data_IF_062812938101
#
_entry.id   IF_062812938101
#
_cell.length_a   1.000
_cell.length_b   1.000
_cell.length_c   1.000
_cell.angle_alpha   90.00
_cell.angle_beta   90.00
_cell.angle_gamma   90.00
#
_symmetry.space_group_name_H-M   'P 1'
#
loop_
_entity.id
_entity.type
_entity.pdbx_description
1 polymer ?
#
# COMPACT_ATOMS: atom_id res chain seq x y z
N UNK A 1 15.39 -36.44 -0.34
CA UNK A 1 14.49 -37.53 -0.80
C UNK A 1 13.51 -36.70 -2.07
N UNK A 2 14.29 -36.93 -3.15
CA UNK A 2 14.05 -36.61 -3.95
C UNK A 2 12.39 -37.16 -5.21
N UNK A 3 11.57 -35.90 -5.15
CA UNK A 3 10.12 -36.45 -5.67
C UNK A 3 10.77 -36.11 -7.50
N UNK A 4 10.70 -37.33 -8.01
CA UNK A 4 11.23 -37.50 -9.46
C UNK A 4 9.82 -36.59 -10.00
N UNK A 5 9.49 -35.60 -10.07
CA UNK A 5 8.49 -34.87 -11.12
C UNK A 5 9.24 -34.94 -12.58
N UNK A 6 8.56 -35.55 -13.43
CA UNK A 6 8.77 -35.85 -14.84
C UNK A 6 10.22 -35.87 -15.25
N UNK A 7 10.80 -36.44 -14.51
CA UNK A 7 12.69 -36.58 -15.50
C UNK A 7 13.35 -35.93 -15.14
N UNK A 8 13.27 -34.71 -14.68
CA UNK A 8 13.99 -33.33 -14.60
C UNK A 8 15.08 -33.67 -13.54
N UNK A 9 16.28 -34.04 -13.66
CA UNK A 9 17.07 -33.76 -11.81
C UNK A 9 17.47 -32.27 -12.39
N UNK A 10 17.23 -31.50 -11.09
CA UNK A 10 17.68 -30.15 -10.55
C UNK A 10 19.11 -30.53 -9.88
N UNK A 11 19.89 -29.64 -10.13
CA UNK A 11 21.35 -29.94 -9.40
C UNK A 11 21.64 -28.66 -8.21
N UNK A 12 21.86 -28.95 -7.08
CA UNK A 12 22.18 -27.92 -6.18
C UNK A 12 23.03 -26.27 -6.90
N UNK A 13 23.58 -26.23 -7.43
CA UNK A 13 24.69 -25.53 -8.02
C UNK A 13 23.69 -24.98 -9.24
N UNK A 14 22.17 -25.42 -9.63
CA UNK A 14 21.29 -24.47 -10.84
C UNK A 14 20.61 -24.29 -9.64
N UNK A 15 20.16 -24.26 -8.59
CA UNK A 15 19.63 -23.56 -7.58
C UNK A 15 20.07 -22.90 -6.87
N UNK A 16 21.92 -22.34 -6.93
CA UNK A 16 22.41 -21.15 -6.36
C UNK A 16 22.44 -20.56 -7.24
N UNK A 17 22.45 -20.60 -8.61
CA UNK A 17 22.39 -19.59 -9.73
C UNK A 17 21.30 -19.17 -9.65
N UNK A 18 19.95 -19.68 -9.58
CA UNK A 18 19.01 -19.41 -9.76
C UNK A 18 18.64 -17.93 -8.41
N UNK A 19 19.33 -18.18 -7.44
CA UNK A 19 18.80 -17.63 -6.44
C UNK A 19 20.08 -16.65 -6.21
N UNK A 20 21.05 -16.28 -6.68
CA UNK A 20 22.09 -15.33 -7.23
C UNK A 20 21.18 -14.63 -8.23
N UNK A 21 20.81 -15.01 -9.41
CA UNK A 21 19.90 -14.44 -10.77
C UNK A 21 19.70 -13.73 -9.85
N UNK A 22 18.19 -13.90 -9.40
CA UNK A 22 16.94 -13.21 -9.17
C UNK A 22 17.52 -12.28 -7.90
N UNK A 23 18.37 -12.27 -6.87
CA UNK A 23 18.81 -11.10 -6.04
C UNK A 23 19.28 -10.13 -7.37
N UNK A 24 20.64 -10.47 -7.94
CA UNK A 24 21.24 -9.67 -8.43
C UNK A 24 19.62 -8.30 -9.05
N UNK A 25 18.63 -9.29 -10.31
CA UNK A 25 17.47 -8.40 -10.60
C UNK A 25 17.08 -7.71 -9.89
N UNK A 26 16.18 -8.48 -8.72
CA UNK A 26 15.49 -8.11 -8.01
C UNK A 26 15.66 -7.26 -6.27
N UNK A 27 16.84 -8.08 -5.84
CA UNK A 27 17.28 -7.59 -4.88
C UNK A 27 16.51 -8.80 -3.75
N UNK A 28 15.89 -9.48 -4.05
CA UNK A 28 15.31 -10.20 -2.87
C UNK A 28 15.67 -11.37 -3.16
N UNK A 29 15.96 -12.05 -1.71
CA UNK A 29 16.75 -13.35 -1.18
C UNK A 29 15.47 -14.22 -1.66
N UNK A 30 15.56 -15.50 -2.20
CA UNK A 30 14.94 -16.59 -2.46
C UNK A 30 15.47 -17.28 -1.18
N UNK A 31 14.87 -16.96 0.21
CA UNK A 31 14.80 -17.37 1.54
C UNK A 31 13.64 -18.87 1.74
N UNK A 32 14.25 -20.08 1.04
CA UNK A 32 13.04 -21.05 0.85
C UNK A 32 13.76 -22.26 0.81
N UNK A 33 13.74 -23.70 1.02
CA UNK A 33 14.38 -24.76 1.26
C UNK A 33 14.56 -25.25 -0.24
N UNK A 34 15.52 -25.78 -0.24
CA UNK A 34 15.87 -26.14 -1.96
C UNK A 34 14.85 -27.11 -2.20
N UNK A 35 14.20 -28.11 -1.84
CA UNK A 35 13.29 -28.69 -1.99
C UNK A 35 11.77 -27.71 -2.58
N UNK A 36 11.67 -26.66 -1.78
CA UNK A 36 10.58 -25.87 -1.93
C UNK A 36 10.99 -25.17 -3.65
N UNK A 37 12.14 -25.18 -3.88
CA UNK A 37 12.69 -24.07 -4.78
C UNK A 37 12.50 -25.16 -6.17
N UNK A 38 13.42 -26.34 -6.01
CA UNK A 38 13.11 -27.38 -6.95
C UNK A 38 11.75 -27.93 -7.37
N UNK A 39 10.86 -27.99 -6.42
CA UNK A 39 9.73 -27.94 -6.85
C UNK A 39 8.86 -27.19 -7.67
N UNK A 40 8.98 -26.08 -7.51
CA UNK A 40 8.55 -24.76 -8.30
C UNK A 40 9.76 -24.49 -9.92
N UNK A 41 10.62 -24.72 -9.59
CA UNK A 41 11.49 -24.80 -10.60
C UNK A 41 11.10 -25.83 -11.67
N UNK A 42 10.71 -26.83 -11.40
CA UNK A 42 9.98 -28.24 -12.11
C UNK A 42 8.84 -28.02 -12.24
N UNK A 43 7.78 -27.43 -11.99
CA UNK A 43 6.16 -26.92 -12.04
C UNK A 43 6.48 -25.32 -13.24
N UNK A 44 7.06 -24.94 -13.63
CA UNK A 44 7.81 -23.67 -13.93
C UNK A 44 8.21 -24.30 -15.50
N UNK A 45 9.15 -25.73 -15.36
CA UNK A 45 9.56 -25.78 -16.29
C UNK A 45 8.49 -26.28 -17.21
N UNK A 46 7.78 -27.86 -16.56
CA UNK A 46 6.45 -27.83 -17.24
C UNK A 46 5.51 -27.19 -17.57
N UNK A 47 5.18 -26.02 -17.07
CA UNK A 47 3.97 -24.90 -17.56
C UNK A 47 4.33 -24.01 -19.07
N UNK A 48 6.04 -23.94 -18.58
CA UNK A 48 6.20 -23.51 -19.86
C UNK A 48 7.58 -24.43 -20.88
N UNK A 49 7.21 -25.81 -20.54
CA UNK A 49 7.35 -26.27 -21.74
C UNK A 49 8.66 -26.31 -22.02
N UNK A 50 9.82 -25.90 -20.88
CA UNK A 50 11.00 -25.45 -20.93
C UNK A 50 12.16 -27.15 -20.56
N UNK A 51 13.39 -27.40 -21.65
CA UNK A 51 13.72 -28.45 -21.53
C UNK A 51 14.61 -28.90 -20.09
N UNK A 52 14.81 -27.83 -19.27
CA UNK A 52 15.88 -28.04 -19.16
C UNK A 52 16.02 -26.66 -17.80
N UNK A 53 16.96 -26.52 -16.71
CA UNK A 53 16.52 -25.64 -15.55
C UNK A 53 17.91 -24.76 -16.25
N UNK A 54 18.70 -24.74 -17.09
CA UNK A 54 19.77 -24.36 -17.92
C UNK A 54 19.16 -23.39 -18.78
N UNK A 55 18.02 -23.78 -19.45
CA UNK A 55 17.18 -23.34 -20.49
C UNK A 55 16.44 -21.88 -20.02
N UNK A 56 15.32 -22.72 -18.44
CA UNK A 56 15.03 -21.43 -17.42
C UNK A 56 15.98 -20.36 -17.02
N UNK A 57 17.43 -20.56 -16.99
CA UNK A 57 18.36 -19.63 -16.34
C UNK A 57 18.50 -18.54 -17.40
N UNK A 58 18.84 -19.01 -18.78
CA UNK A 58 19.21 -18.15 -19.59
C UNK A 58 18.04 -17.59 -20.34
N UNK A 59 16.69 -18.03 -19.82
CA UNK A 59 15.76 -17.60 -20.20
C UNK A 59 15.46 -16.16 -19.60
N UNK A 60 15.38 -16.50 -17.61
CA UNK A 60 15.53 -15.43 -16.63
C UNK A 60 16.80 -14.06 -16.59
N UNK A 61 18.13 -14.69 -17.63
CA UNK A 61 19.28 -13.73 -17.77
C UNK A 61 18.69 -12.68 -18.78
N UNK A 62 18.04 -13.25 -20.04
CA UNK A 62 17.34 -12.53 -21.30
C UNK A 62 16.01 -11.40 -20.27
N UNK A 63 16.02 -11.37 -19.34
CA UNK A 63 15.05 -10.78 -18.75
C UNK A 63 15.33 -9.34 -18.57
N UNK A 64 16.33 -8.92 -18.53
CA UNK A 64 16.51 -7.50 -18.50
C UNK A 64 15.38 -6.59 -20.29
N UNK A 65 15.31 -7.56 -20.88
CA UNK A 65 14.56 -7.03 -21.73
C UNK A 65 12.86 -7.81 -21.68
N UNK A 66 12.57 -8.41 -20.65
CA UNK A 66 11.56 -8.82 -20.34
C UNK A 66 11.00 -9.10 -19.01
N UNK A 67 10.71 -7.85 -17.76
CA UNK A 67 10.67 -7.87 -16.69
C UNK A 67 9.30 -8.71 -16.03
N UNK A 68 8.48 -9.44 -17.23
CA UNK A 68 7.53 -9.99 -16.82
C UNK A 68 7.64 -11.17 -16.95
N UNK A 69 8.13 -12.39 -17.30
CA UNK A 69 9.06 -13.36 -17.18
C UNK A 69 9.41 -13.99 -15.67
N UNK A 70 10.49 -12.61 -15.22
CA UNK A 70 10.99 -12.94 -14.02
C UNK A 70 9.73 -12.40 -12.76
N UNK A 71 8.45 -11.47 -12.65
CA UNK A 71 7.75 -11.48 -12.01
C UNK A 71 7.08 -12.98 -11.97
N UNK A 72 6.61 -13.41 -13.43
CA UNK A 72 5.65 -14.59 -13.34
C UNK A 72 6.43 -16.11 -12.39
N UNK A 73 7.54 -15.90 -13.51
CA UNK A 73 8.66 -16.95 -11.99
C UNK A 73 8.26 -16.74 -10.61
N UNK A 74 8.57 -15.32 -10.25
CA UNK A 74 8.38 -14.88 -8.34
C UNK A 74 7.29 -15.45 -8.16
N UNK A 75 5.98 -14.91 -8.76
CA UNK A 75 4.90 -15.57 -7.92
C UNK A 75 4.53 -16.58 -7.74
N UNK A 76 5.38 -17.30 -8.13
CA UNK A 76 4.51 -18.96 -7.92
C UNK A 76 5.59 -18.88 -6.18
N UNK A 77 6.76 -18.65 -5.88
CA UNK A 77 7.45 -18.78 -4.52
C UNK A 77 7.38 -17.77 -3.93
N UNK A 78 7.09 -16.30 -4.39
CA UNK A 78 6.82 -15.17 -3.37
C UNK A 78 5.74 -15.29 -2.66
N UNK A 79 5.50 -16.03 -1.50
CA UNK A 79 4.68 -15.47 -0.92
C UNK A 79 4.27 -14.58 -0.01
N UNK A 80 3.77 -13.42 -0.05
CA UNK A 80 3.66 -12.07 0.38
C UNK A 80 2.46 -12.29 1.42
N UNK A 81 2.50 -13.04 2.36
CA UNK A 81 1.50 -12.77 3.39
C UNK A 81 1.42 -11.23 4.02
N UNK A 82 0.23 -10.59 3.55
CA UNK A 82 -0.20 -9.46 3.65
C UNK A 82 -2.14 -9.67 4.14
N UNK A 83 -2.10 -8.22 4.99
CA UNK A 83 -3.36 -8.65 5.76
C UNK A 83 -4.31 -6.97 6.23
N UNK A 84 -5.14 -6.93 6.07
CA UNK A 84 -5.76 -5.48 6.58
C UNK A 84 -5.24 -5.21 8.47
N UNK A 85 -4.57 -3.93 8.46
CA UNK A 85 -4.71 -3.30 9.71
C UNK A 85 -3.06 -4.52 10.31
N UNK A 86 -2.58 -5.21 9.73
CA UNK A 86 -1.26 -5.94 10.20
C UNK A 86 -0.42 -5.14 11.33
N UNK A 87 -0.29 -4.36 11.01
CA UNK A 87 0.58 -3.30 11.75
C UNK A 87 0.15 -2.36 12.61
N UNK A 88 -0.91 -2.35 13.57
CA UNK A 88 -2.04 -1.20 13.66
C UNK A 88 -1.49 -0.39 14.62
N UNK A 89 -0.38 -0.45 15.18
CA UNK A 89 0.74 0.48 15.75
C UNK A 89 0.77 1.75 15.02
N UNK A 90 1.30 1.39 13.65
CA UNK A 90 1.38 2.40 12.49
C UNK A 90 0.59 2.92 11.98
N UNK A 91 -0.59 2.40 11.97
CA UNK A 91 -2.33 2.72 11.96
C UNK A 91 -2.41 3.92 12.58
N UNK A 92 -2.21 3.70 13.99
CA UNK A 92 -2.33 4.24 15.23
C UNK A 92 -1.74 5.79 15.18
N UNK A 93 0.08 5.05 14.74
CA UNK A 93 0.76 6.37 15.02
C UNK A 93 0.65 7.61 13.64
N UNK A 94 0.10 6.70 12.71
CA UNK A 94 -0.68 7.74 11.70
C UNK A 94 -1.24 8.88 11.89
N UNK A 95 -2.76 8.01 12.44
CA UNK A 95 -4.17 8.67 12.65
C UNK A 95 -3.84 9.48 13.82
N UNK A 96 -3.21 9.29 15.31
CA UNK A 96 -3.43 10.14 16.02
C UNK A 96 -1.88 11.47 15.99
N UNK A 97 -0.97 10.61 15.41
CA UNK A 97 0.53 11.48 15.73
C UNK A 97 0.86 12.37 14.19
N UNK A 98 1.24 11.69 13.46
CA UNK A 98 1.43 11.91 12.08
C UNK A 98 0.87 12.73 11.11
N UNK A 99 -0.54 12.53 10.88
CA UNK A 99 -1.55 13.42 10.55
C UNK A 99 -1.80 14.63 10.80
N UNK A 100 -2.18 14.71 12.36
CA UNK A 100 -2.00 16.16 13.07
C UNK A 100 -0.57 16.90 12.69
N UNK A 101 0.19 16.65 12.85
CA UNK A 101 1.62 17.62 12.56
C UNK A 101 1.54 17.45 11.02
N UNK A 102 1.13 16.46 10.34
CA UNK A 102 1.43 16.95 8.58
C UNK A 102 0.25 18.27 8.61
N UNK A 103 -0.92 17.92 9.35
CA UNK A 103 -2.22 19.20 9.07
C UNK A 103 -1.70 20.10 9.22
N UNK A 104 -1.24 20.79 10.68
CA UNK A 104 -0.69 21.83 10.89
C UNK A 104 0.43 22.38 10.00
N UNK A 105 1.56 21.72 9.67
CA UNK A 105 2.22 22.24 9.03
C UNK A 105 1.99 22.67 7.59
N UNK A 106 0.81 21.75 6.34
CA UNK A 106 0.42 22.45 4.97
C UNK A 106 -0.77 23.25 5.31
N UNK A 107 -1.56 23.63 6.42
CA UNK A 107 -2.14 24.60 6.45
C UNK A 107 -1.67 25.99 6.46
N UNK A 108 -0.37 25.97 6.62
CA UNK A 108 0.13 27.18 6.80
C UNK A 108 0.71 27.63 5.83
N UNK A 109 1.23 26.75 5.02
CA UNK A 109 2.18 26.81 3.54
C UNK A 109 1.65 26.58 2.01
N UNK A 110 0.52 26.07 2.24
CA UNK A 110 -0.51 26.50 1.23
C UNK A 110 -1.86 25.07 0.98
N UNK A 111 -1.54 24.49 -0.41
CA UNK A 111 -2.45 23.39 -0.43
C UNK A 111 -2.39 22.27 0.16
N UNK A 112 -3.44 21.63 0.66
CA UNK A 112 -3.42 20.19 1.77
C UNK A 112 -3.45 19.23 1.08
N UNK A 113 -2.60 19.09 0.07
CA UNK A 113 -1.92 18.10 -0.30
C UNK A 113 -1.45 16.95 0.32
N UNK A 114 -1.94 15.82 0.75
CA UNK A 114 -1.16 14.47 1.65
C UNK A 114 -0.80 13.37 0.04
N UNK A 115 0.34 13.24 0.18
CA UNK A 115 1.02 12.20 -0.46
C UNK A 115 1.67 10.99 0.14
N UNK A 116 1.08 9.55 0.42
CA UNK A 116 1.72 8.10 0.64
C UNK A 116 2.21 7.14 0.16
N UNK A 117 3.01 6.59 0.08
CA UNK A 117 3.49 5.48 -0.43
C UNK A 117 3.76 4.29 0.04
N UNK A 118 2.57 3.19 -0.52
CA UNK A 118 3.23 1.59 0.52
C UNK A 118 3.84 1.10 -0.22
N UNK A 119 5.27 0.95 -0.09
CA UNK A 119 6.07 0.24 -0.84
C UNK A 119 6.35 -1.46 -0.43
N UNK A 120 5.96 -2.24 -1.51
CA UNK A 120 6.05 -3.29 -1.17
C UNK A 120 4.56 -4.00 -0.59
N UNK A 121 3.45 -3.47 -1.18
CA UNK A 121 1.86 -3.71 -0.85
C UNK A 121 1.34 -4.94 -0.72
N UNK A 122 1.93 -6.04 -1.30
CA UNK A 122 1.26 -6.93 -1.71
C UNK A 122 0.07 -7.01 -2.22
N UNK A 123 -0.96 -7.50 -1.85
CA UNK A 123 -2.14 -7.61 -2.93
C UNK A 123 -3.35 -6.47 -2.24
N UNK A 124 -2.79 -5.21 -2.05
CA UNK A 124 -3.16 -3.89 -1.45
C UNK A 124 -3.89 -3.50 0.17
N UNK A 125 -3.50 -4.36 0.73
CA UNK A 125 -4.74 -4.87 2.29
C UNK A 125 -3.70 -3.51 2.83
N UNK A 126 -2.19 -3.11 2.86
CA UNK A 126 -2.22 -2.28 3.63
C UNK A 126 -2.05 -0.73 3.13
N UNK A 127 -2.17 -0.55 1.59
CA UNK A 127 -2.64 0.50 0.92
C UNK A 127 -3.94 0.56 1.24
N UNK A 128 -4.56 -0.17 1.13
CA UNK A 128 -6.32 0.25 1.73
C UNK A 128 -6.26 0.60 2.99
N UNK A 129 -5.79 -0.24 4.07
CA UNK A 129 -5.63 0.08 5.80
C UNK A 129 -5.34 1.80 5.68
N UNK A 130 -4.34 2.22 5.12
CA UNK A 130 -3.51 3.59 5.02
C UNK A 130 -4.87 4.57 5.26
N UNK A 131 -5.65 3.93 4.01
CA UNK A 131 -6.57 5.01 3.07
C UNK A 131 -7.55 5.18 4.75
N UNK A 132 -7.70 3.89 5.01
CA UNK A 132 -9.22 3.49 6.02
C UNK A 132 -8.50 4.56 7.49
N UNK A 133 -7.42 4.95 7.31
CA UNK A 133 -6.95 5.42 8.63
C UNK A 133 -7.14 6.76 8.49
N UNK A 134 -6.58 7.01 7.02
CA UNK A 134 -6.71 8.63 6.98
C UNK A 134 -7.77 9.16 6.60
N UNK A 135 -8.55 8.17 6.14
CA UNK A 135 -10.50 9.05 6.08
C UNK A 135 -10.99 8.89 7.04
N UNK A 136 -10.62 7.86 8.18
CA UNK A 136 -11.23 8.38 9.69
C UNK A 136 -10.76 9.25 10.22
N UNK A 137 -9.35 10.17 10.36
CA UNK A 137 -8.80 11.21 11.03
C UNK A 137 -9.06 12.19 10.22
N UNK A 138 -9.36 12.61 9.05
CA UNK A 138 -9.52 13.39 8.01
C UNK A 138 -10.70 13.26 7.44
N UNK A 139 -11.86 13.57 8.13
CA UNK A 139 -13.53 13.72 7.54
C UNK A 139 -14.06 13.61 6.68
N UNK A 140 -13.02 15.22 6.50
CA UNK A 140 -13.26 16.30 4.91
C UNK A 140 -12.53 15.81 3.84
N UNK A 141 -11.80 14.79 4.09
CA UNK A 141 -10.57 13.87 3.10
C UNK A 141 -10.91 12.88 1.92
N UNK A 142 -12.31 13.91 1.24
CA UNK A 142 -12.47 12.80 0.30
C UNK A 142 -12.31 14.06 -0.82
N UNK A 143 -11.69 13.67 -2.09
CA UNK A 143 -11.48 14.47 -3.24
C UNK A 143 -13.13 14.20 -3.64
N UNK A 144 -13.42 15.64 -3.91
CA UNK A 144 -14.77 15.99 -3.81
C UNK A 144 -15.12 15.92 -5.21
N UNK A 145 -15.84 14.52 -5.40
CA UNK A 145 -16.44 14.63 -6.86
C UNK A 145 -17.83 13.38 -6.23
N UNK A 146 -18.70 14.54 -5.61
CA UNK A 146 -20.30 13.24 -5.33
C UNK A 146 -21.40 14.37 -5.21
N UNK A 147 -21.52 14.03 -6.52
CA UNK A 147 -22.97 14.81 -6.56
C UNK A 147 -24.09 14.22 -5.31
N UNK A 148 -23.98 14.62 -4.17
CA UNK A 148 -25.31 14.16 -2.82
C UNK A 148 -25.98 15.10 -2.96
N UNK A 149 -27.44 15.02 -3.76
CA UNK A 149 -28.87 15.35 -2.80
C UNK A 149 -28.93 14.47 -1.93
N UNK A 150 -28.87 15.25 -0.96
CA UNK A 150 -29.61 14.89 0.44
C UNK A 150 -30.19 15.85 0.52
N UNK A 151 -31.88 14.77 0.37
CA UNK A 151 -32.89 14.67 1.14
C UNK A 151 -33.17 14.70 2.47
N UNK A 152 -32.93 15.57 3.31
CA UNK A 152 -32.93 15.63 4.99
C UNK A 152 -34.01 16.59 5.47
N UNK A 153 -35.14 15.48 5.23
CA UNK A 153 -36.16 15.52 6.89
C UNK A 153 -35.74 15.83 8.14
N UNK A 154 -35.33 16.75 8.67
CA UNK A 154 -34.81 16.73 9.84
C UNK A 154 -36.04 17.88 11.00
N UNK A 155 -36.88 17.79 11.68
CA UNK A 155 -38.10 18.31 12.42
C UNK A 155 -37.32 19.89 13.20
N UNK A 156 -37.94 21.11 12.74
CA UNK A 156 -37.43 22.07 13.28
C UNK A 156 -38.76 21.85 14.76
N UNK A 157 -37.51 22.49 15.71
CA UNK A 157 -37.76 22.79 17.18
C UNK A 157 -37.64 24.42 17.30
N UNK A 158 -38.23 24.72 17.47
CA UNK A 158 -38.38 26.63 17.87
C UNK A 158 -38.23 27.16 18.81
N UNK A 159 -36.83 27.89 19.46
CA UNK A 159 -36.81 28.91 20.47
C UNK A 159 -37.22 30.11 19.89
N UNK A 160 -38.16 30.67 20.78
CA UNK A 160 -38.94 31.47 21.29
C UNK A 160 -38.02 33.05 21.64
N UNK A 161 -38.69 34.14 20.76
CA UNK A 161 -38.40 35.42 21.13
C UNK A 161 -38.15 36.07 22.18
N UNK A 162 -37.55 36.61 22.11
CA UNK A 162 -37.25 37.68 23.39
C UNK A 162 -36.05 39.23 22.47
N UNK A 163 -36.90 40.19 22.15
CA UNK A 163 -36.87 41.72 21.65
C UNK A 163 -35.46 42.10 22.98
N UNK A 164 -34.57 42.80 21.84
CA UNK A 164 -33.46 44.07 22.41
C UNK A 164 -32.69 44.48 21.85
N UNK A 165 -32.67 45.30 20.84
CA UNK A 165 -31.39 46.47 20.75
C UNK A 165 -30.35 45.80 19.86
N UNK A 166 -30.86 47.00 18.87
CA UNK A 166 -30.29 47.45 17.68
C UNK A 166 -28.56 47.95 17.62
N UNK A 167 -27.86 47.28 17.28
CA UNK A 167 -26.37 47.47 17.32
C UNK A 167 -25.55 47.01 15.62
N UNK A 168 -25.09 48.48 15.17
CA UNK A 168 -24.46 48.32 13.88
C UNK A 168 -23.47 47.69 13.40
N UNK A 169 -22.49 47.04 12.78
CA UNK A 169 -21.52 46.53 12.18
C UNK A 169 -20.99 45.47 13.32
N UNK A 170 -21.33 44.29 13.38
CA UNK A 170 -20.06 43.09 13.35
C UNK A 170 -20.03 41.55 12.17
N UNK A 171 -19.10 42.47 11.12
CA UNK A 171 -19.43 41.51 9.99
C UNK A 171 -19.06 39.52 10.98
N UNK A 172 -19.93 38.92 10.96
CA UNK A 172 -19.67 37.48 11.72
C UNK A 172 -17.94 37.01 11.14
N UNK A 173 -17.33 36.68 12.16
CA UNK A 173 -16.15 35.99 11.64
C UNK A 173 -16.25 34.72 10.72
N UNK A 174 -15.72 34.88 9.32
CA UNK A 174 -16.02 33.76 8.33
C UNK A 174 -15.79 32.57 8.91
N UNK A 175 -16.52 31.37 8.86
CA UNK A 175 -16.55 30.08 9.35
C UNK A 175 -15.31 29.68 9.06
N UNK A 176 -14.44 29.44 9.26
CA UNK A 176 -13.24 28.67 9.48
C UNK A 176 -13.65 27.19 8.30
N UNK A 177 -12.75 28.20 6.63
CA UNK A 177 -13.00 27.28 5.61
C UNK A 177 -12.02 25.99 6.30
N UNK A 178 -12.72 24.94 6.15
CA UNK A 178 -12.44 23.90 6.18
C UNK A 178 -11.20 23.45 5.18
N UNK A 179 -10.22 23.86 5.22
CA UNK A 179 -9.27 23.21 3.55
C UNK A 179 -9.61 21.67 3.26
N UNK A 180 -9.94 21.72 2.04
CA UNK A 180 -10.37 20.46 1.46
C UNK A 180 -9.29 19.45 1.12
N UNK A 181 -8.50 18.65 1.72
CA UNK A 181 -7.67 17.81 1.19
C UNK A 181 -7.44 16.72 0.52
N UNK A 182 -6.20 16.77 -0.57
CA UNK A 182 -6.37 16.40 -1.96
C UNK A 182 -5.32 14.74 -1.32
N UNK A 183 -5.83 13.38 -1.63
CA UNK A 183 -4.90 12.37 -0.57
C UNK A 183 -4.90 12.09 -2.18
N UNK A 184 -3.46 10.97 -1.99
CA UNK A 184 -2.64 10.42 -2.95
C UNK A 184 -2.07 9.19 -2.44
N UNK A 185 -2.56 8.01 -2.83
CA UNK A 185 -1.73 6.54 -1.93
C UNK A 185 -1.50 6.19 -3.08
N UNK A 186 -0.03 5.59 -3.20
CA UNK A 186 0.41 4.87 -4.27
C UNK A 186 1.13 3.63 -3.41
N UNK A 187 0.43 2.78 -4.08
CA UNK A 187 0.48 1.15 -3.50
C UNK A 187 1.60 0.84 -4.64
N UNK A 188 2.48 -0.16 -4.42
CA UNK A 188 3.61 -0.74 -5.15
C UNK A 188 3.80 -2.05 -4.46
N UNK A 189 4.19 -3.14 -5.89
CA UNK A 189 4.70 -4.44 -5.45
C UNK A 189 5.73 -4.98 -6.90
N UNK A 190 6.77 -6.22 -6.23
CA UNK A 190 7.05 -6.38 -7.24
C UNK A 190 6.46 -7.52 -8.30
N UNK A 191 5.20 -7.81 -7.71
CA UNK A 191 4.64 -8.85 -8.39
C UNK A 191 3.43 -8.32 -9.25
N UNK A 192 2.94 -8.41 -10.47
CA UNK A 192 1.63 -8.02 -11.41
C UNK A 192 0.71 -8.50 -10.68
N UNK A 193 0.17 -9.51 -10.43
CA UNK A 193 -0.38 -10.24 -10.15
C UNK A 193 -0.92 -10.12 -8.58
N UNK A 194 -0.32 -9.75 -7.80
CA UNK A 194 -0.53 -9.01 -6.15
C UNK A 194 -1.28 -7.61 -6.74
N UNK A 195 -0.70 -6.65 -7.35
CA UNK A 195 -1.61 -5.39 -8.37
C UNK A 195 -2.24 -5.48 -8.93
N UNK A 196 -2.89 -6.20 -9.28
CA UNK A 196 -4.24 -6.82 -10.04
C UNK A 196 -4.99 -6.76 -9.05
N UNK A 197 -4.81 -7.90 -8.03
CA UNK A 197 -5.23 -8.01 -6.73
C UNK A 197 -6.24 -6.92 -6.29
N UNK A 198 -4.51 -5.99 -5.73
CA UNK A 198 -4.79 -4.95 -5.18
C UNK A 198 -5.94 -4.17 -6.01
N UNK A 199 -5.60 -4.03 -7.12
CA UNK A 199 -6.77 -3.04 -8.26
C UNK A 199 -8.00 -3.34 -8.31
N UNK A 200 -8.04 -4.29 -8.12
CA UNK A 200 -9.58 -5.16 -8.16
C UNK A 200 -10.43 -4.71 -6.70
N UNK A 201 -9.80 -4.96 -5.94
CA UNK A 201 -10.07 -4.07 -4.74
C UNK A 201 -11.18 -5.09 -3.63
N UNK A 202 -11.14 -6.61 -4.22
CA UNK A 202 -12.00 -7.55 -4.02
C UNK A 202 -11.23 -8.71 -2.97
N UNK A 203 -11.92 -8.69 -1.68
CA UNK A 203 -11.10 -9.59 -0.61
C UNK A 203 -11.94 -10.91 -0.11
N UNK A 204 -11.73 -11.91 0.09
CA UNK A 204 -12.81 -12.94 0.83
C UNK A 204 -12.83 -12.26 2.09
N UNK A 205 -14.14 -12.33 2.48
CA UNK A 205 -14.55 -12.12 3.97
C UNK A 205 -13.67 -12.67 5.30
N UNK A 206 -12.56 -13.80 5.13
CA UNK A 206 -12.01 -14.54 5.90
C UNK A 206 -10.74 -13.60 6.25
N UNK A 207 -10.30 -12.57 4.53
CA UNK A 207 -9.17 -11.40 4.66
C UNK A 207 -9.24 -10.32 5.86
N UNK A 208 -11.11 -9.90 6.04
CA UNK A 208 -11.13 -9.31 6.67
C UNK A 208 -11.16 -9.49 8.12
N UNK A 209 -10.75 -10.62 8.50
CA UNK A 209 -10.55 -11.25 10.00
C UNK A 209 -9.90 -10.36 11.26
N UNK A 210 -10.65 -9.79 12.10
CA UNK A 210 -9.89 -8.75 13.01
C UNK A 210 -10.18 -7.28 12.98
N UNK A 211 -11.21 -6.88 11.99
CA UNK A 211 -11.33 -6.11 11.76
C UNK A 211 -12.62 -5.23 12.39
N UNK A 212 -12.76 -4.43 13.09
CA UNK A 212 -14.20 -4.16 13.57
C UNK A 212 -15.23 -3.82 12.53
N UNK A 213 -16.41 -4.76 12.76
CA UNK A 213 -17.56 -4.86 12.01
C UNK A 213 -18.11 -3.39 11.91
N UNK A 214 -18.00 -1.95 12.31
CA UNK A 214 -18.13 -0.61 11.77
C UNK A 214 -17.25 -0.80 11.04
N UNK A 215 -15.35 -0.58 11.09
CA UNK A 215 -14.94 -0.13 10.03
C UNK A 215 -15.01 -0.79 8.46
N UNK A 216 -15.61 -2.51 8.33
CA UNK A 216 -15.72 -3.36 7.30
C UNK A 216 -17.10 -2.68 6.65
N UNK A 217 -18.20 -2.21 7.59
CA UNK A 217 -19.14 -1.52 6.84
C UNK A 217 -18.86 -0.75 6.03
N UNK A 218 -17.99 0.16 6.93
CA UNK A 218 -17.84 1.74 6.44
C UNK A 218 -17.10 1.48 4.80
N UNK A 219 -16.12 0.48 5.08
CA UNK A 219 -14.99 0.31 4.14
C UNK A 219 -15.20 -0.45 2.90
N UNK A 220 -16.26 -1.42 3.30
CA UNK A 220 -16.28 -2.53 1.94
C UNK A 220 -18.03 -2.28 1.85
N UNK A 221 -18.25 -3.20 0.76
CA UNK A 221 -19.66 -3.47 0.29
C UNK A 221 -19.54 -5.07 -0.27
N UNK A 222 -20.96 -5.38 0.23
CA UNK A 222 -21.01 -6.90 -0.49
C UNK A 222 -21.38 -6.55 -2.15
N UNK A 223 -20.85 -8.19 -2.86
CA UNK A 223 -21.30 -7.82 -4.00
C UNK A 223 -22.49 -8.81 -4.22
N UNK A 224 -23.65 -8.21 -5.26
CA UNK A 224 -25.12 -8.70 -5.28
C UNK A 224 -25.76 -7.51 -4.62
N UNK A 225 -25.47 -6.61 -3.33
CA UNK A 225 -26.48 -6.04 -3.19
C UNK A 225 -26.76 -4.09 -4.02
N UNK A 226 -26.85 -4.56 -5.18
CA UNK A 226 -27.75 -3.39 -5.77
C UNK A 226 -28.74 -3.03 -5.87
N UNK A 227 -28.94 -2.39 -4.92
CA UNK A 227 -30.94 -1.54 -5.42
C UNK A 227 -30.69 -0.99 -6.32
N UNK A 228 -31.40 -1.70 -7.23
CA UNK A 228 -31.30 -1.18 -8.55
C UNK A 228 -30.85 -0.13 -9.39
N UNK A 229 -30.04 -0.08 -9.69
CA UNK A 229 -29.86 0.94 -11.21
C UNK A 229 -28.40 1.22 -11.48
N UNK A 230 -27.44 0.59 -12.14
CA UNK A 230 -26.19 0.31 -12.49
C UNK A 230 -25.77 -0.55 -13.36
N UNK A 231 -25.89 -0.42 -14.37
CA UNK A 231 -25.16 -1.51 -15.64
C UNK A 231 -24.18 -1.52 -15.50
N UNK A 232 -23.83 -3.34 -15.76
CA UNK A 232 -23.10 -3.87 -16.64
C UNK A 232 -21.74 -4.06 -15.56
N UNK A 233 -21.41 -3.75 -14.59
CA UNK A 233 -20.32 -3.74 -13.98
C UNK A 233 -19.88 -5.11 -12.98
N UNK A 234 -21.26 -5.22 -12.01
CA UNK A 234 -21.30 -5.79 -11.03
C UNK A 234 -21.44 -7.72 -11.43
N UNK A 235 -21.26 -7.90 -13.66
CA UNK A 235 -21.30 -9.33 -13.71
C UNK A 235 -20.23 -9.55 -14.05
N UNK A 236 -19.10 -8.92 -14.25
CA UNK A 236 -17.73 -8.88 -15.04
C UNK A 236 -17.47 -9.52 -13.68
N UNK A 237 -17.61 -8.73 -12.50
CA UNK A 237 -16.69 -9.37 -11.22
C UNK A 237 -17.43 -10.59 -10.55
N UNK A 238 -18.76 -10.78 -10.78
CA UNK A 238 -19.36 -12.35 -10.56
C UNK A 238 -18.67 -13.17 -11.01
N UNK A 239 -18.35 -12.96 -12.50
CA UNK A 239 -17.70 -14.22 -13.01
C UNK A 239 -16.13 -14.55 -12.55
N UNK A 240 -15.61 -13.39 -12.36
CA UNK A 240 -14.04 -13.07 -11.57
C UNK A 240 -14.28 -14.06 -9.92
N UNK A 241 -15.02 -13.83 -9.71
CA UNK A 241 -15.14 -14.51 -8.12
C UNK A 241 -15.33 -16.07 -8.21
N UNK A 242 -16.01 -16.46 -9.35
CA UNK A 242 -15.95 -18.18 -9.21
C UNK A 242 -15.19 -18.71 -9.77
N UNK A 243 -14.34 -18.26 -10.88
CA UNK A 243 -13.08 -19.15 -11.69
C UNK A 243 -11.86 -19.15 -10.75
N UNK A 244 -11.83 -19.38 -9.29
CA UNK A 244 -11.39 -19.96 -8.48
C UNK A 244 -11.96 -20.93 -7.34
N UNK A 245 -10.98 -22.26 -7.48
CA UNK A 245 -11.60 -23.53 -6.83
C UNK A 245 -12.11 -23.48 -5.50
N UNK A 246 -13.46 -23.53 -5.75
CA UNK A 246 -14.88 -24.43 -5.02
C UNK A 246 -14.71 -23.87 -3.59
N UNK A 247 -14.61 -22.57 -3.16
CA UNK A 247 -15.29 -22.59 -2.03
C UNK A 247 -16.07 -21.19 -2.05
N UNK A 248 -17.43 -21.88 -1.68
CA UNK A 248 -18.97 -20.26 -1.67
C UNK A 248 -18.39 -19.23 -0.19
N UNK A 249 -17.13 -18.75 -1.02
CA UNK A 249 -16.66 -17.86 0.38
C UNK A 249 -17.18 -15.99 -0.40
N UNK A 250 -18.65 -15.84 0.92
CA UNK A 250 -18.40 -14.61 0.61
C UNK A 250 -17.58 -13.43 0.32
N UNK A 251 -17.52 -12.66 -0.90
CA UNK A 251 -16.18 -11.15 -1.15
C UNK A 251 -17.24 -10.67 -1.09
N UNK A 252 -16.27 -9.23 -0.89
CA UNK A 252 -16.33 -7.81 -0.19
C UNK A 252 -15.20 -6.86 -1.47
N UNK A 253 -16.23 -5.84 -1.50
CA UNK A 253 -15.17 -5.28 -2.73
C UNK A 253 -15.14 -3.88 -1.57
N UNK A 254 -13.77 -3.30 -1.78
CA UNK A 254 -13.33 -1.94 -1.22
C UNK A 254 -14.45 -1.19 -1.90
N UNK A 255 -14.96 -0.26 -1.16
CA UNK A 255 -15.83 1.25 -1.27
C UNK A 255 -14.52 2.24 -2.59
N UNK A 256 -15.56 2.78 -3.29
CA UNK A 256 -15.19 3.80 -4.56
C UNK A 256 -14.38 4.89 -3.73
N UNK A 257 -14.95 5.45 -2.77
CA UNK A 257 -14.50 6.53 -2.14
C UNK A 257 -12.97 5.95 -1.90
N UNK A 258 -12.32 4.46 -1.22
CA UNK A 258 -11.45 4.61 -0.96
C UNK A 258 -10.71 3.93 -1.88
N UNK A 259 -10.68 3.55 -3.03
CA UNK A 259 -10.12 3.11 -4.13
C UNK A 259 -10.36 3.82 -5.02
N UNK A 260 -10.61 5.34 -4.70
CA UNK A 260 -10.20 6.86 -5.96
C UNK A 260 -8.97 7.01 -5.23
N UNK A 261 -8.79 6.93 -3.72
CA UNK A 261 -7.42 7.51 -3.17
C UNK A 261 -6.27 6.94 -3.37
N UNK A 262 -6.27 5.75 -4.23
CA UNK A 262 -5.25 4.79 -4.11
C UNK A 262 -4.87 4.29 -5.42
N UNK A 263 -3.42 4.60 -6.27
CA UNK A 263 -3.33 3.78 -7.28
C UNK A 263 -1.91 3.12 -7.52
N UNK A 264 -2.47 1.67 -7.75
CA UNK A 264 -1.64 0.90 -7.68
C UNK A 264 -0.39 0.97 -9.16
N UNK A 265 0.87 0.09 -8.74
CA UNK A 265 1.87 0.20 -10.12
C UNK A 265 2.85 -1.22 -9.51
N UNK A 266 3.13 -1.57 -10.75
CA UNK A 266 3.98 -2.86 -10.70
C UNK A 266 5.84 -2.25 -10.50
N UNK A 267 6.02 -2.37 -9.54
CA UNK A 267 7.37 -1.94 -9.14
C UNK A 267 8.69 -2.92 -8.65
N UNK A 268 9.61 -2.71 -8.95
CA UNK A 268 11.15 -3.01 -8.42
C UNK A 268 11.51 -2.10 -7.83
N UNK A 269 11.89 -2.40 -6.18
CA UNK A 269 11.95 -0.92 -5.13
C UNK A 269 13.99 -1.10 -5.23
N UNK A 270 14.08 -1.78 -5.93
CA UNK A 270 15.80 -1.96 -6.16
C UNK A 270 16.27 -1.09 -7.14
N UNK A 271 15.53 -0.94 -8.30
CA UNK A 271 15.77 0.04 -10.08
C UNK A 271 15.22 1.63 -9.17
N UNK A 272 16.12 2.21 -9.29
CA UNK A 272 16.03 3.43 -9.38
C UNK A 272 14.63 3.90 -10.13
N UNK A 273 13.39 4.11 -9.37
CA UNK A 273 12.34 5.10 -10.49
C UNK A 273 11.99 6.32 -9.91
N UNK A 274 12.08 7.60 -10.03
CA UNK A 274 11.60 8.86 -9.18
C UNK A 274 9.98 9.09 -9.61
N UNK A 275 9.30 8.60 -8.68
CA UNK A 275 7.93 8.68 -8.92
C UNK A 275 7.22 10.06 -7.49
N UNK A 276 8.54 11.14 -7.57
CA UNK A 276 7.94 11.94 -6.59
C UNK A 276 8.28 12.32 -5.04
N UNK A 277 7.81 13.20 -4.58
CA UNK A 277 8.20 13.10 -3.31
C UNK A 277 6.97 12.78 -2.16
N UNK A 278 6.91 12.09 -0.74
CA UNK A 278 5.91 12.02 -0.03
C UNK A 278 6.03 12.35 1.11
N UNK A 279 5.01 12.60 1.79
CA UNK A 279 4.46 12.78 3.25
C UNK A 279 4.89 11.52 4.22
N UNK A 280 4.29 10.76 4.01
CA UNK A 280 4.76 9.51 4.28
C UNK A 280 5.40 8.08 3.75
N UNK A 281 6.00 7.54 3.53
CA UNK A 281 6.57 6.08 3.46
C UNK A 281 6.34 4.71 3.96
N UNK A 282 5.57 4.12 3.90
CA UNK A 282 5.36 2.37 4.57
C UNK A 282 6.23 1.44 3.96
N UNK A 283 7.14 1.15 4.61
CA UNK A 283 7.93 0.07 3.67
C UNK A 283 8.19 -1.26 4.84
N UNK A 284 7.09 -1.93 5.03
CA UNK A 284 6.94 -2.74 6.17
C UNK A 284 6.92 -4.14 5.18
N UNK A 285 8.15 -4.68 6.67
CA UNK A 285 8.14 -6.08 6.36
C UNK A 285 8.93 -6.53 5.00
N UNK A 286 9.79 -5.83 3.88
CA UNK A 286 10.48 -5.53 3.00
C UNK A 286 11.74 -5.99 3.08
N UNK A 287 12.15 -5.45 4.29
CA UNK A 287 14.06 -5.06 4.19
C UNK A 287 14.24 -6.28 4.99
N UNK A 288 13.42 -7.23 5.25
CA UNK A 288 14.08 -8.51 5.71
C UNK A 288 14.08 -9.67 4.55
N UNK A 289 13.53 -9.45 3.10
CA UNK A 289 13.58 -9.74 2.41
C UNK A 289 14.96 -9.40 1.14
N UNK A 290 15.41 -8.65 1.25
CA UNK A 290 16.55 -7.86 0.71
C UNK A 290 18.03 -8.53 1.26
N UNK A 291 18.83 -8.49 0.32
CA UNK A 291 20.60 -8.10 0.90
C UNK A 291 20.83 -7.19 1.62
N UNK A 292 21.90 -7.16 2.34
CA UNK A 292 22.15 -6.26 3.56
C UNK A 292 22.80 -5.02 2.50
N UNK A 293 23.62 -5.21 1.49
CA UNK A 293 23.36 -3.62 0.29
C UNK A 293 22.51 -3.11 -0.45
N UNK A 294 21.46 -3.87 -0.75
CA UNK A 294 20.40 -3.69 -1.14
C UNK A 294 19.35 -2.93 -0.08
N UNK A 295 19.23 -3.28 0.83
CA UNK A 295 18.68 -2.55 1.88
C UNK A 295 19.12 -1.40 2.50
N UNK A 296 20.58 -0.71 2.07
CA UNK A 296 21.11 0.86 2.27
C UNK A 296 21.03 1.24 1.12
N UNK A 297 20.59 0.91 -0.36
CA UNK A 297 20.20 1.55 -1.29
C UNK A 297 18.95 1.71 -1.83
N UNK A 298 18.24 1.21 -0.99
CA UNK A 298 16.88 1.14 -0.84
C UNK A 298 16.42 2.27 0.36
N UNK A 299 17.23 2.13 1.67
CA UNK A 299 16.85 3.05 2.82
C UNK A 299 17.24 4.99 2.34
N UNK A 300 18.79 4.84 1.54
CA UNK A 300 18.75 6.10 0.86
C UNK A 300 17.78 6.59 -0.16
N UNK A 301 17.58 5.59 -0.98
CA UNK A 301 16.42 6.34 -2.31
C UNK A 301 14.56 6.16 -1.20
N UNK A 302 14.58 5.68 0.11
CA UNK A 302 13.87 5.97 0.55
C UNK A 302 13.55 7.69 1.35
N UNK A 303 14.94 7.67 1.85
CA UNK A 303 15.19 8.79 2.19
C UNK A 303 14.78 10.00 1.30
N UNK A 304 15.32 9.79 -0.37
CA UNK A 304 15.07 10.81 -1.07
C UNK A 304 14.14 11.36 -1.43
N UNK A 305 13.08 10.32 -1.73
CA UNK A 305 12.26 10.40 -1.86
C UNK A 305 10.72 11.10 -0.67
N UNK A 306 11.47 11.17 0.52
CA UNK A 306 10.98 12.01 1.52
C UNK A 306 11.02 13.26 1.40
N UNK A 307 9.67 13.93 1.55
CA UNK A 307 9.82 15.55 1.92
C UNK A 307 10.48 15.82 3.23
N UNK A 308 11.20 16.87 3.11
CA UNK A 308 11.59 17.18 4.22
C UNK A 308 10.45 17.44 5.36
N UNK A 309 10.71 16.73 6.46
CA UNK A 309 9.85 16.60 8.06
C UNK A 309 8.71 15.21 7.18
N UNK A 310 9.32 14.39 6.44
CA UNK A 310 8.17 13.35 6.53
C UNK A 310 8.91 12.32 7.40
N UNK A 311 7.93 11.19 6.77
CA UNK A 311 7.82 9.86 7.89
C UNK A 311 7.80 8.79 7.17
N UNK A 312 8.91 7.99 7.55
CA UNK A 312 9.49 6.31 7.12
C UNK A 312 8.35 5.73 8.03
N UNK A 313 7.94 4.63 8.01
CA UNK A 313 7.17 3.67 8.90
C UNK A 313 7.86 2.80 8.63
N UNK A 314 8.74 1.76 9.30
CA UNK A 314 8.90 0.09 9.21
C UNK A 314 7.97 -0.84 10.15
N UNK A 315 8.19 -2.10 9.67
CA UNK A 315 7.82 -2.80 10.95
C UNK A 315 8.31 -3.04 12.22
N UNK A 316 8.07 -3.34 12.97
CA UNK A 316 8.48 -3.42 14.72
C UNK A 316 9.81 -3.94 15.02
N UNK A 317 9.66 -5.07 13.98
CA UNK A 317 10.86 -5.76 13.74
C UNK A 317 11.76 -5.48 12.87
N UNK A 318 11.63 -4.60 12.31
CA UNK A 318 13.09 -4.07 11.38
C UNK A 318 13.61 -3.23 12.20
N UNK A 319 14.98 -2.61 11.59
CA UNK A 319 15.80 -2.17 12.59
C UNK A 319 16.07 -1.18 11.38
N UNK A 320 15.71 0.31 11.86
CA UNK A 320 16.62 1.18 10.26
C UNK A 320 18.26 0.61 10.64
N UNK A 321 18.89 0.10 10.00
CA UNK A 321 20.59 1.04 10.03
C UNK A 321 20.61 1.51 8.80
N UNK A 322 20.85 2.65 8.96
CA UNK A 322 21.56 3.77 7.62
C UNK A 322 22.09 4.37 8.64
N UNK A 323 23.83 4.83 9.03
CA UNK A 323 24.26 5.37 10.05
C UNK A 323 24.62 6.95 9.20
N UNK A 324 24.58 6.53 7.83
CA UNK A 324 24.84 8.44 6.71
C UNK A 324 23.38 8.64 6.88
N UNK A 325 22.36 8.06 7.25
CA UNK A 325 20.81 9.08 6.57
C UNK A 325 20.83 10.17 8.19
N UNK A 326 20.36 10.88 8.21
CA UNK A 326 19.50 11.72 9.21
C UNK A 326 18.42 11.84 9.11
N UNK A 327 17.94 10.19 9.96
CA UNK A 327 16.66 10.33 10.57
C UNK A 327 16.52 10.40 12.03
N UNK A 328 15.33 11.25 12.79
CA UNK A 328 15.03 10.80 13.60
C UNK A 328 13.76 10.08 14.21
N UNK A 329 14.10 9.45 14.94
CA UNK A 329 13.20 7.78 15.47
C UNK A 329 12.18 9.23 16.29
N UNK A 330 11.17 8.52 16.49
CA UNK A 330 10.08 9.31 16.96
C UNK A 330 9.42 7.87 17.59
N UNK A 331 8.70 8.07 19.27
CA UNK A 331 8.56 6.44 19.33
C UNK A 331 6.93 7.19 19.99
N UNK A 332 5.57 6.80 19.40
CA UNK A 332 4.42 6.92 19.49
C UNK A 332 3.24 5.72 20.05
N UNK A 333 2.99 5.52 21.05
CA UNK A 333 2.12 4.69 21.68
C UNK A 333 3.36 3.25 21.70
N UNK A 334 4.40 3.41 21.79
CA UNK A 334 5.25 1.93 21.58
C UNK A 334 5.45 1.63 20.06
N UNK A 335 5.22 2.83 19.51
CA UNK A 335 5.48 2.54 17.98
C UNK A 335 6.31 3.42 17.64
N UNK A 336 7.68 2.72 17.03
CA UNK A 336 8.58 3.64 16.31
C UNK A 336 8.48 4.13 14.95
N UNK A 337 8.66 5.29 14.38
CA UNK A 337 8.54 5.89 13.26
C UNK A 337 10.21 6.84 13.00
N UNK A 338 10.31 6.90 12.08
CA UNK A 338 11.74 7.48 11.58
C UNK A 338 10.99 8.81 10.79
N UNK A 339 11.59 10.19 11.47
CA UNK A 339 11.04 11.09 10.98
C UNK A 339 12.57 12.01 9.71
N UNK A 340 12.35 12.42 9.15
CA UNK A 340 13.34 13.06 8.08
C UNK A 340 13.40 14.69 8.55
N UNK A 341 14.66 15.16 9.21
CA UNK A 341 14.68 16.27 9.44
C UNK A 341 13.93 17.40 8.73
N UNK A 342 13.59 18.77 9.10
CA UNK A 342 13.35 19.49 8.05
C UNK A 342 14.68 20.24 7.44
N UNK A 343 14.22 20.50 6.27
CA UNK A 343 15.81 21.66 5.73
C UNK A 343 16.08 22.67 7.01
N UNK A 344 17.21 23.13 7.22
CA UNK A 344 17.83 24.26 7.77
C UNK A 344 17.12 25.30 7.30
N UNK A 345 16.28 26.00 7.65
CA UNK A 345 16.43 27.33 7.19
C UNK A 345 16.89 27.89 6.86
N UNK A 346 17.94 27.91 5.40
CA UNK A 346 19.08 28.81 4.95
C UNK A 346 18.50 30.63 5.30
N UNK A 347 19.24 31.02 6.94
CA UNK A 347 19.04 32.00 7.46
C UNK A 347 19.39 33.05 6.41
N UNK A 348 18.79 33.78 4.94
CA UNK A 348 19.40 34.47 4.41
C UNK A 348 19.75 35.98 5.94
N UNK A 349 20.57 35.78 5.87
CA UNK A 349 21.36 36.93 6.36
C UNK A 349 21.02 38.38 5.85
N UNK A 350 20.37 39.21 6.04
CA UNK A 350 20.52 40.55 5.48
C UNK A 350 21.59 41.39 6.04
#
# INVERSE_FOLDING_TARGET
MHRLIAGVTILEHELSELRLLVERQTGVLLDCPNSALAAHVAEYLERHELESPAALLDRLRACDLDPATLAEFLDGILNAKTGFYRHPGAMTALARHVLPQIATRKTDEGPCTLRVWSAGCGTGEEAYSIAMAICDALPNGSNGNGNGSGNGNGAKEKPACRNGGISENSVPPSAPTTKEWSIHIVGSDLLPSAIQVAERGLYPQSALTGLPPAMIRASFSKIGSSNGNGNGTAEALQSAATNGNGSNGTHLLVKPRLRSLVTFNTMNLIKPVYIGRFDCIFCMDVLPQLSRNQRLALMERLHLYLEPGGYLFLSQTEKLYAPNLNFRQETYDGYTIHRKPMAASAAYGR
#
